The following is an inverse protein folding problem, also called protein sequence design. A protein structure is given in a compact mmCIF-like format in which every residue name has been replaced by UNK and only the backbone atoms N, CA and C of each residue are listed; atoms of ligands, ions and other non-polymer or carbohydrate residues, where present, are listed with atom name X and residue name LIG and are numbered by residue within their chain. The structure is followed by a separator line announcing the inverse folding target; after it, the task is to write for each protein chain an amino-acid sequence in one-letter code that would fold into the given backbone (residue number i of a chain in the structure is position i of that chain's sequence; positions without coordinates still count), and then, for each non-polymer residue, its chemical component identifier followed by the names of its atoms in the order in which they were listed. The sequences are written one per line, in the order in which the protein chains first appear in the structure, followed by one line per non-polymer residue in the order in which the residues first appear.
data_IF_192909018446
#
_entry.id   IF_192909018446
#
_cell.length_a   1.000
_cell.length_b   1.000
_cell.length_c   1.000
_cell.angle_alpha   90.00
_cell.angle_beta   90.00
_cell.angle_gamma   90.00
#
_symmetry.space_group_name_H-M   'P 1'
#
loop_
_entity.id
_entity.type
_entity.pdbx_description
1 polymer ?
#
# COMPACT_ATOMS: atom_id res chain seq x y z
N UNK A 1 21.31 16.47 1.27
CA UNK A 1 20.13 14.70 1.60
C UNK A 1 20.43 13.78 0.85
N UNK A 2 19.66 13.94 -0.53
CA UNK A 2 19.99 13.17 -1.46
C UNK A 2 21.50 12.47 -2.21
N UNK A 3 21.79 12.98 -1.93
CA UNK A 3 23.47 12.89 -2.97
C UNK A 3 24.16 12.46 -2.07
N UNK A 4 24.08 12.09 -0.73
CA UNK A 4 25.20 11.35 0.15
C UNK A 4 24.22 9.77 1.03
N UNK A 5 23.02 9.61 -0.37
CA UNK A 5 22.50 7.92 -0.44
C UNK A 5 22.69 7.29 -1.67
N UNK A 6 23.41 6.13 -1.17
CA UNK A 6 23.51 5.16 -2.47
C UNK A 6 22.21 5.04 -3.21
N UNK A 7 21.67 5.31 -4.05
CA UNK A 7 20.94 4.61 -5.21
C UNK A 7 19.68 3.25 -4.96
N UNK A 8 21.23 2.57 -4.96
CA UNK A 8 21.44 0.49 -4.98
C UNK A 8 20.75 0.46 -3.53
N UNK A 9 20.67 1.33 -2.26
CA UNK A 9 20.12 1.09 -1.01
C UNK A 9 18.65 1.72 -1.30
N UNK A 10 17.92 2.22 -1.78
CA UNK A 10 16.82 2.77 -1.86
C UNK A 10 15.94 1.75 -2.90
N UNK A 11 14.82 1.08 -1.88
CA UNK A 11 13.55 0.61 -2.69
C UNK A 11 12.36 1.53 -3.22
N UNK A 12 11.92 2.14 -4.08
CA UNK A 12 10.85 3.23 -3.91
C UNK A 12 9.60 1.92 -4.63
N UNK A 13 8.40 2.30 -3.32
CA UNK A 13 7.25 1.73 -3.52
C UNK A 13 6.08 2.10 -3.56
N UNK A 14 4.88 1.46 -4.13
CA UNK A 14 3.70 2.33 -4.44
C UNK A 14 2.79 1.28 -4.18
N UNK A 15 1.60 1.23 -3.56
CA UNK A 15 0.77 0.57 -3.63
C UNK A 15 -0.78 0.84 -4.05
N UNK A 16 -1.42 -0.21 -4.70
CA UNK A 16 -2.76 0.17 -4.90
C UNK A 16 -3.83 -0.68 -4.59
N UNK A 17 -4.82 0.16 -3.91
CA UNK A 17 -5.81 -0.63 -2.58
C UNK A 17 -7.42 -0.17 -3.71
N UNK A 18 -8.16 -1.27 -3.33
CA UNK A 18 -9.77 -1.41 -3.35
C UNK A 18 -10.59 -1.90 -2.44
N UNK A 19 -11.70 -1.39 -2.23
CA UNK A 19 -12.49 -1.91 -0.95
C UNK A 19 -12.77 -3.05 -0.34
N UNK A 20 -12.63 -3.53 0.47
CA UNK A 20 -13.04 -5.19 0.85
C UNK A 20 -13.80 -6.14 -0.02
N UNK A 21 -15.01 -5.41 0.06
CA UNK A 21 -16.19 -5.22 -0.76
C UNK A 21 -17.01 -4.46 -1.86
N UNK A 22 -17.18 -4.78 -2.85
CA UNK A 22 -17.80 -3.79 -4.09
C UNK A 22 -19.04 -2.55 -3.54
N UNK A 23 -19.77 -3.57 -2.93
CA UNK A 23 -20.47 -2.16 -2.14
C UNK A 23 -21.01 -2.62 -0.90
N UNK A 24 -21.43 -1.61 0.28
CA UNK A 24 -21.33 -1.58 1.46
C UNK A 24 -22.38 -2.66 1.88
N UNK A 25 -23.04 -2.62 1.34
CA UNK A 25 -24.46 -3.91 1.93
C UNK A 25 -23.63 -5.19 2.19
N UNK A 26 -22.56 -5.55 1.52
CA UNK A 26 -21.88 -6.72 1.09
C UNK A 26 -20.90 -7.11 2.34
N UNK A 27 -20.68 -5.72 3.10
CA UNK A 27 -19.54 -5.89 4.27
C UNK A 27 -20.24 -7.09 5.28
N UNK A 28 -19.63 -7.23 6.10
CA UNK A 28 -20.53 -8.19 7.45
C UNK A 28 -21.13 -6.93 8.18
N UNK A 29 -22.01 -7.41 9.05
CA UNK A 29 -22.33 -6.09 10.14
C UNK A 29 -21.22 -5.50 10.70
N UNK A 30 -19.81 -6.34 11.72
CA UNK A 30 -19.65 -5.50 12.20
C UNK A 30 -18.29 -5.08 11.57
N UNK A 31 -18.15 -4.85 10.16
CA UNK A 31 -17.44 -4.12 9.46
C UNK A 31 -18.17 -2.78 9.30
N UNK A 32 -19.56 -3.43 8.91
CA UNK A 32 -20.40 -1.41 8.76
C UNK A 32 -20.20 -0.75 9.89
N UNK A 33 -20.63 -1.36 10.98
CA UNK A 33 -20.56 -0.24 12.43
C UNK A 33 -19.69 0.23 12.74
N UNK A 34 -17.98 -0.61 12.15
CA UNK A 34 -17.01 -0.48 12.28
C UNK A 34 -16.81 1.21 11.53
N UNK A 35 -16.97 1.03 9.63
CA UNK A 35 -16.74 1.65 8.90
C UNK A 35 -18.00 3.33 9.14
N UNK A 36 -19.02 2.61 9.66
CA UNK A 36 -20.06 4.25 9.96
C UNK A 36 -18.91 4.65 11.14
N UNK A 37 -18.56 4.21 12.05
CA UNK A 37 -17.63 5.26 12.90
C UNK A 37 -15.93 6.00 12.28
N UNK A 38 -15.37 5.00 11.45
CA UNK A 38 -14.12 5.55 11.49
C UNK A 38 -14.60 6.64 10.18
N UNK A 39 -15.67 6.74 9.40
CA UNK A 39 -15.51 7.32 7.94
C UNK A 39 -16.77 8.78 8.44
N UNK A 40 -16.82 8.82 10.14
CA UNK A 40 -17.60 10.12 10.19
C UNK A 40 -16.87 11.45 10.33
N UNK A 41 -15.42 11.17 10.61
CA UNK A 41 -14.60 12.45 10.95
C UNK A 41 -14.69 13.32 9.37
N UNK A 42 -14.97 12.41 8.01
CA UNK A 42 -14.53 13.08 6.61
C UNK A 42 -16.01 12.98 5.84
N UNK A 43 -16.77 12.24 6.47
CA UNK A 43 -18.42 12.23 5.30
C UNK A 43 -19.31 13.28 6.42
N UNK A 44 -19.05 13.33 7.84
CA UNK A 44 -19.84 14.25 8.41
C UNK A 44 -21.26 14.11 8.34
N UNK A 45 -21.96 14.83 7.90
CA UNK A 45 -23.39 14.52 8.08
C UNK A 45 -24.05 14.46 7.23
N UNK A 46 -23.06 14.86 5.87
CA UNK A 46 -23.31 15.23 4.23
C UNK A 46 -23.55 14.24 3.41
N UNK A 47 -23.20 12.92 4.46
CA UNK A 47 -23.72 11.26 3.16
C UNK A 47 -23.32 10.57 4.50
N UNK A 48 -23.89 9.53 3.76
CA UNK A 48 -24.37 8.39 4.73
C UNK A 48 -23.09 7.63 4.84
N UNK A 49 -22.89 6.28 5.54
CA UNK A 49 -22.01 5.41 5.24
C UNK A 49 -22.24 4.86 4.11
N UNK A 50 -22.89 4.62 3.02
CA UNK A 50 -23.11 3.95 2.04
C UNK A 50 -22.64 4.99 0.89
N UNK A 51 -22.82 5.80 0.88
CA UNK A 51 -22.85 7.14 -0.24
C UNK A 51 -21.06 6.93 0.12
N UNK A 52 -20.40 7.07 1.12
CA UNK A 52 -18.94 7.17 1.04
C UNK A 52 -18.39 6.01 1.05
N UNK A 53 -19.05 4.85 0.69
CA UNK A 53 -18.18 3.75 0.91
C UNK A 53 -16.93 3.44 -0.01
N UNK A 54 -17.38 3.98 -1.33
CA UNK A 54 -16.77 4.30 -2.54
C UNK A 54 -14.65 4.84 -2.40
N UNK A 55 -14.85 5.30 -1.27
CA UNK A 55 -13.40 5.73 -0.41
C UNK A 55 -12.87 4.51 0.35
N UNK A 56 -13.42 3.51 0.41
CA UNK A 56 -13.34 2.59 1.80
C UNK A 56 -11.67 1.78 1.55
N UNK A 57 -10.93 1.82 0.16
CA UNK A 57 -9.63 1.71 -0.01
C UNK A 57 -8.81 2.52 0.61
N UNK A 58 -9.14 3.64 0.74
CA UNK A 58 -7.75 4.62 1.51
C UNK A 58 -7.58 3.83 3.01
N UNK A 59 -8.25 3.35 3.73
CA UNK A 59 -8.06 2.86 5.17
C UNK A 59 -7.78 1.19 5.13
N UNK A 60 -6.58 1.11 5.49
CA UNK A 60 -5.95 -0.44 5.45
C UNK A 60 -7.01 -1.66 5.92
N UNK A 61 -7.94 -0.90 7.09
CA UNK A 61 -8.74 -1.81 7.37
C UNK A 61 -10.06 -2.32 6.84
N UNK A 62 -10.36 -1.48 5.48
CA UNK A 62 -11.54 -1.33 4.92
C UNK A 62 -11.29 -1.70 3.46
N UNK A 63 -9.89 -1.83 3.22
CA UNK A 63 -9.37 -1.93 1.73
C UNK A 63 -8.83 -3.06 1.92
N UNK A 64 -7.80 -3.46 0.21
CA UNK A 64 -7.57 -4.67 -0.15
C UNK A 64 -6.86 -4.53 -0.72
N UNK A 65 -5.35 -4.69 -0.75
CA UNK A 65 -3.85 -4.74 -1.68
C UNK A 65 -4.63 -5.29 -2.92
N UNK A 66 -4.33 -4.65 -4.00
CA UNK A 66 -4.49 -5.84 -5.71
C UNK A 66 -3.25 -5.15 -6.00
N UNK A 67 -2.35 -4.34 -5.64
CA UNK A 67 -0.86 -4.20 -6.54
C UNK A 67 -0.24 -4.11 -5.51
N UNK A 68 1.35 -4.30 -5.88
CA UNK A 68 2.64 -3.44 -5.12
C UNK A 68 3.49 -3.22 -6.34
N UNK A 69 3.69 -2.31 -6.33
CA UNK A 69 5.08 -1.67 -7.70
C UNK A 69 6.27 -1.61 -6.63
N UNK A 70 7.38 -1.72 -6.84
CA UNK A 70 8.78 -1.31 -6.49
C UNK A 70 9.75 -0.90 -7.45
N UNK A 71 10.61 -0.35 -7.11
CA UNK A 71 11.53 0.35 -7.92
C UNK A 71 13.00 0.28 -7.31
N UNK A 72 13.78 -0.46 -7.97
CA UNK A 72 15.14 -0.02 -7.16
C UNK A 72 16.06 -0.20 -8.57
N UNK A 73 17.18 0.40 -7.94
CA UNK A 73 18.94 0.40 -9.20
C UNK A 73 19.55 -1.02 -8.75
N UNK A 74 20.12 -1.35 -9.98
CA UNK A 74 21.22 -2.61 -10.09
C UNK A 74 22.43 -1.98 -9.96
N UNK A 75 22.77 -3.39 -9.05
CA UNK A 75 24.47 -2.90 -8.87
C UNK A 75 25.67 -2.81 -10.45
N UNK A 76 24.37 -2.48 -11.63
CA UNK A 76 25.58 -3.25 -12.74
C UNK A 76 25.76 -1.77 -12.90
N UNK A 77 27.00 -1.85 -14.20
CA UNK A 77 27.72 -0.66 -14.95
C UNK A 77 27.32 -0.89 -16.76
N UNK A 78 26.43 0.22 -16.81
CA UNK A 78 25.67 1.37 -16.04
C UNK A 78 24.37 0.34 -15.36
N UNK A 79 24.02 1.13 -14.49
CA UNK A 79 22.56 1.46 -13.54
C UNK A 79 21.73 1.41 -14.17
N UNK A 80 21.11 0.19 -14.07
CA UNK A 80 19.74 -0.26 -14.33
C UNK A 80 18.50 0.86 -13.60
N UNK A 81 17.67 1.12 -13.54
CA UNK A 81 16.31 1.12 -12.61
C UNK A 81 15.29 -0.11 -13.33
N UNK A 82 15.16 -0.81 -12.50
CA UNK A 82 14.23 -2.07 -12.57
C UNK A 82 13.08 -1.83 -11.69
N UNK A 83 11.80 -2.09 -12.28
CA UNK A 83 10.62 -1.87 -11.90
C UNK A 83 9.70 -3.52 -11.33
N UNK A 84 9.58 -4.06 -10.64
CA UNK A 84 9.04 -4.98 -10.20
C UNK A 84 7.14 -4.73 -9.66
N UNK A 85 6.39 -5.50 -10.55
CA UNK A 85 4.64 -5.49 -9.97
C UNK A 85 4.21 -6.54 -9.34
N UNK A 86 3.74 -6.94 -8.54
CA UNK A 86 3.17 -8.15 -7.92
C UNK A 86 1.77 -7.58 -7.63
N UNK A 87 0.71 -8.30 -8.41
CA UNK A 87 -0.23 -8.34 -8.48
C UNK A 87 -1.08 -9.73 -8.75
N UNK A 88 -2.49 -9.52 -8.16
CA UNK A 88 -3.35 -10.66 -7.95
C UNK A 88 -4.29 -10.76 -6.28
N UNK A 89 -3.85 -12.26 -5.72
CA UNK A 89 -4.63 -12.39 -4.59
C UNK A 89 -3.88 -11.57 -3.51
N UNK A 90 -4.43 -11.01 -2.86
CA UNK A 90 -3.61 -10.01 -1.67
C UNK A 90 -2.25 -11.33 -0.79
N UNK A 91 -2.83 -12.26 -0.39
CA UNK A 91 -1.75 -13.08 -0.13
C UNK A 91 -0.39 -13.01 -0.49
N UNK A 92 -0.62 -13.41 -1.87
CA UNK A 92 0.53 -13.70 -3.11
C UNK A 92 1.39 -12.81 -2.80
N UNK A 93 0.68 -11.56 -2.97
CA UNK A 93 1.49 -10.41 -3.23
C UNK A 93 1.92 -9.70 -1.92
N UNK A 94 1.54 -10.04 -0.42
CA UNK A 94 2.20 -9.64 0.10
C UNK A 94 3.00 -10.95 0.77
N UNK A 95 3.24 -12.32 -0.12
CA UNK A 95 4.24 -13.16 0.77
C UNK A 95 5.59 -12.39 -0.32
N UNK A 96 5.05 -12.26 -1.86
CA UNK A 96 6.45 -12.44 -2.80
C UNK A 96 6.96 -10.97 -2.13
N UNK A 97 6.22 -9.90 -2.38
CA UNK A 97 6.57 -8.49 -1.38
C UNK A 97 7.32 -8.59 -0.41
N UNK A 98 7.17 -9.42 0.74
CA UNK A 98 8.40 -9.76 1.99
C UNK A 98 9.23 -10.34 1.39
N UNK A 99 8.93 -11.82 0.83
CA UNK A 99 9.92 -12.77 0.19
C UNK A 99 11.42 -11.62 -0.10
N UNK A 100 10.73 -10.45 -1.34
CA UNK A 100 11.44 -9.48 -2.26
C UNK A 100 12.37 -8.56 -0.87
N UNK A 101 11.60 -8.18 0.47
CA UNK A 101 12.03 -7.32 1.00
C UNK A 101 13.07 -8.04 2.16
N UNK A 102 12.80 -9.45 2.31
CA UNK A 102 13.59 -10.08 3.23
C UNK A 102 15.10 -10.41 2.54
N UNK A 103 14.94 -10.67 1.49
CA UNK A 103 15.88 -11.10 0.35
C UNK A 103 17.02 -10.08 0.10
N UNK A 104 16.31 -8.57 -0.23
CA UNK A 104 17.37 -7.70 -0.56
C UNK A 104 17.11 -6.59 -0.03
N UNK A 105 16.39 -6.38 0.85
CA UNK A 105 15.96 -4.98 1.52
C UNK A 105 16.49 -4.99 3.35
N UNK A 106 16.70 -6.17 3.51
CA UNK A 106 16.55 -6.25 5.24
C UNK A 106 17.74 -5.93 5.80
N UNK A 107 18.76 -4.83 5.41
CA UNK A 107 19.24 -4.74 6.33
C UNK A 107 20.09 -3.12 6.85
N UNK A 108 19.97 -2.17 7.87
CA UNK A 108 19.99 -1.04 8.60
C UNK A 108 20.59 0.16 7.29
N UNK A 109 21.14 -0.22 6.39
CA UNK A 109 21.75 0.58 5.41
C UNK A 109 20.46 0.98 3.82
N UNK A 110 19.41 -0.48 4.31
CA UNK A 110 18.70 -0.47 3.33
C UNK A 110 17.36 0.90 3.37
N UNK A 111 16.50 1.63 2.53
CA UNK A 111 15.56 2.19 2.58
C UNK A 111 14.62 2.09 1.77
N UNK A 112 13.42 2.36 2.78
CA UNK A 112 12.35 2.54 1.70
C UNK A 112 11.68 3.76 1.33
N UNK A 113 11.13 4.09 -0.08
CA UNK A 113 10.95 5.07 -0.19
C UNK A 113 9.46 5.04 -0.50
N UNK A 114 8.69 5.91 -0.16
CA UNK A 114 7.05 6.37 -0.76
C UNK A 114 6.83 7.65 -0.98
N UNK A 115 5.68 8.03 -1.47
CA UNK A 115 5.30 9.30 -1.63
C UNK A 115 3.81 9.28 -0.52
N UNK A 116 4.33 9.49 0.74
CA UNK A 116 3.16 9.88 2.06
C UNK A 116 3.19 8.14 2.49
N UNK A 117 4.16 8.20 2.56
CA UNK A 117 4.19 5.60 2.39
C UNK A 117 3.99 5.93 4.22
N UNK A 118 4.29 6.79 5.26
CA UNK A 118 4.22 6.45 6.46
C UNK A 118 2.68 6.07 7.09
N UNK A 119 1.51 7.06 5.86
CA UNK A 119 0.24 7.29 6.91
C UNK A 119 -0.47 6.09 5.53
N UNK A 120 0.10 5.55 4.59
CA UNK A 120 -0.57 4.90 3.38
C UNK A 120 0.20 3.55 2.71
N UNK A 121 1.33 3.65 2.41
CA UNK A 121 1.61 2.87 2.26
C UNK A 121 2.50 1.46 2.87
N UNK A 122 3.21 2.37 3.88
CA UNK A 122 3.66 1.28 5.12
C UNK A 122 3.04 0.80 5.93
N UNK A 123 2.66 -0.41 6.71
CA UNK A 123 1.91 -1.07 7.79
C UNK A 123 2.28 -0.54 9.06
#
# INVERSE_FOLDING_TARGET
MIQKINLEDILFLDIETVPQEEDFKDLNQTSQELWQLKSQYQRKDEFTPEEFYERAGIWAEFGKIICISVGYFSSSEPKEFRVTSFHGDEATILIEFKNLLETHFNSPRKLLCAHNGKEFDFP
#
